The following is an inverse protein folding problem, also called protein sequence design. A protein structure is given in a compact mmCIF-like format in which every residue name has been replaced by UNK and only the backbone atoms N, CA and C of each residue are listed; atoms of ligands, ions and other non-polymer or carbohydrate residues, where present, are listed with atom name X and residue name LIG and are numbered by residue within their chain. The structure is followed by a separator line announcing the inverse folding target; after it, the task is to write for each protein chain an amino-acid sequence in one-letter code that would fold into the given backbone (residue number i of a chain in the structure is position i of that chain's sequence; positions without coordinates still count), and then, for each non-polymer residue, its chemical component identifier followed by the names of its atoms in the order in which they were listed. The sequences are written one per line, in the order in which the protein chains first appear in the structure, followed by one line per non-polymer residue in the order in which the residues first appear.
data_IF_877736073487
#
_entry.id   IF_877736073487
#
_cell.length_a   1.000
_cell.length_b   1.000
_cell.length_c   1.000
_cell.angle_alpha   90.00
_cell.angle_beta   90.00
_cell.angle_gamma   90.00
#
_symmetry.space_group_name_H-M   'P 1'
#
loop_
_entity.id
_entity.type
_entity.pdbx_description
1 polymer ?
#
# COMPACT_ATOMS: atom_id res chain seq x y z
N UNK A 1 104.08 -28.14 -7.03
CA UNK A 1 104.40 -28.77 -8.19
C UNK A 1 102.38 -29.16 -8.55
N UNK A 2 101.98 -27.97 -9.36
CA UNK A 2 100.51 -28.22 -10.19
C UNK A 2 99.38 -27.43 -9.02
N UNK A 3 99.25 -26.07 -9.42
CA UNK A 3 98.59 -25.77 -10.54
C UNK A 3 97.29 -26.47 -10.82
N UNK A 4 95.89 -25.00 -10.51
CA UNK A 4 94.67 -25.26 -11.50
C UNK A 4 93.57 -25.15 -10.62
N UNK A 5 92.81 -23.91 -10.68
CA UNK A 5 92.77 -23.32 -11.52
C UNK A 5 91.20 -23.10 -11.39
N UNK A 6 90.66 -21.86 -11.05
CA UNK A 6 89.58 -20.97 -10.60
C UNK A 6 88.55 -21.15 -11.90
N UNK A 7 87.17 -21.57 -11.88
CA UNK A 7 86.36 -21.40 -12.95
C UNK A 7 84.85 -20.89 -12.17
N UNK A 8 85.18 -19.57 -12.55
CA UNK A 8 83.53 -18.29 -11.81
C UNK A 8 82.59 -18.97 -12.73
N UNK A 9 81.59 -19.21 -11.48
CA UNK A 9 80.41 -19.38 -12.00
C UNK A 9 79.74 -18.12 -11.84
N UNK A 10 79.04 -17.00 -12.79
CA UNK A 10 78.57 -15.88 -12.59
C UNK A 10 76.95 -16.50 -12.73
N UNK A 11 76.12 -16.26 -11.42
CA UNK A 11 74.54 -17.03 -11.26
C UNK A 11 74.03 -15.45 -11.78
N UNK A 12 73.46 -15.67 -12.72
CA UNK A 12 72.32 -13.91 -13.12
C UNK A 12 71.06 -14.57 -12.20
N UNK A 13 70.46 -13.87 -11.35
CA UNK A 13 69.57 -13.65 -10.37
C UNK A 13 68.40 -12.81 -11.63
N UNK A 14 67.66 -14.06 -11.75
CA UNK A 14 66.14 -12.96 -12.52
C UNK A 14 65.75 -12.65 -11.79
N UNK A 15 65.93 -11.38 -11.05
CA UNK A 15 64.44 -11.10 -10.43
C UNK A 15 63.27 -10.34 -11.25
N UNK A 16 62.52 -11.62 -10.59
CA UNK A 16 61.05 -12.08 -11.30
C UNK A 16 60.39 -10.83 -10.69
N UNK A 17 60.23 -9.58 -11.29
CA UNK A 17 59.12 -8.77 -10.34
C UNK A 17 57.85 -9.08 -10.67
N UNK A 18 56.61 -9.45 -9.90
CA UNK A 18 55.59 -9.92 -9.86
C UNK A 18 54.69 -8.67 -9.43
N UNK A 19 54.41 -8.27 -11.19
CA UNK A 19 53.00 -7.18 -10.96
C UNK A 19 51.61 -7.49 -10.50
N UNK A 20 51.97 -7.47 -8.92
CA UNK A 20 50.33 -7.30 -8.38
C UNK A 20 49.69 -6.38 -8.78
N UNK A 21 49.18 -6.77 -9.95
CA UNK A 21 47.40 -5.78 -10.40
C UNK A 21 47.09 -5.75 -9.04
N UNK A 22 46.87 -4.05 -8.59
CA UNK A 22 45.82 -4.23 -7.47
C UNK A 22 44.49 -4.43 -7.79
N UNK A 23 43.79 -5.47 -7.36
CA UNK A 23 42.57 -5.98 -6.82
C UNK A 23 41.15 -5.24 -7.15
N UNK A 24 40.83 -4.48 -7.75
CA UNK A 24 40.24 -3.66 -8.35
C UNK A 24 39.10 -4.28 -7.21
N UNK A 25 38.41 -3.70 -6.43
CA UNK A 25 37.77 -4.05 -5.63
C UNK A 25 35.92 -3.59 -5.85
N UNK A 26 35.27 -3.94 -7.31
CA UNK A 26 34.12 -3.83 -7.75
C UNK A 26 33.35 -3.48 -6.36
N UNK A 27 32.94 -2.37 -6.45
CA UNK A 27 31.85 -1.65 -5.06
C UNK A 27 30.26 -2.23 -5.68
N UNK A 28 29.92 -2.10 -4.40
CA UNK A 28 28.36 -2.59 -4.54
C UNK A 28 27.19 -1.47 -4.44
N UNK A 29 26.51 -1.19 -5.49
CA UNK A 29 25.37 0.20 -4.97
C UNK A 29 24.25 -0.66 -4.63
N UNK A 30 23.41 -0.46 -3.75
CA UNK A 30 22.29 -0.43 -3.29
C UNK A 30 21.33 0.52 -3.57
N UNK A 31 20.74 0.97 -4.57
CA UNK A 31 19.23 2.04 -4.48
C UNK A 31 17.54 1.31 -4.35
N UNK A 32 16.98 2.28 -3.87
CA UNK A 32 15.95 1.91 -4.10
C UNK A 32 14.97 2.97 -5.16
N UNK A 33 14.10 2.92 -6.19
CA UNK A 33 13.13 3.16 -5.97
C UNK A 33 11.86 3.30 -6.22
N UNK A 34 11.11 4.31 -6.04
CA UNK A 34 10.10 4.48 -6.10
C UNK A 34 9.16 5.01 -7.27
N UNK A 35 7.49 4.45 -7.57
CA UNK A 35 7.20 4.65 -8.80
C UNK A 35 5.69 4.37 -8.21
N UNK A 36 5.40 5.95 -9.01
CA UNK A 36 3.45 6.27 -8.18
C UNK A 36 2.65 6.69 -9.59
N UNK A 37 1.43 5.98 -9.30
CA UNK A 37 0.30 6.08 -10.31
C UNK A 37 -0.47 6.95 -9.51
N UNK A 38 -1.04 8.26 -9.70
CA UNK A 38 -2.27 8.79 -9.14
C UNK A 38 -3.79 8.51 -10.20
N UNK A 39 -4.83 8.04 -9.62
CA UNK A 39 -5.85 8.01 -9.86
C UNK A 39 -7.34 8.66 -9.16
N UNK A 40 -7.96 9.18 -10.15
CA UNK A 40 -9.19 9.63 -9.57
C UNK A 40 -10.19 8.87 -8.69
N UNK A 41 -10.49 8.58 -7.80
CA UNK A 41 -12.11 7.31 -7.76
C UNK A 41 -12.82 7.12 -8.46
N UNK A 42 -12.95 5.73 -8.56
CA UNK A 42 -13.82 5.92 -9.41
C UNK A 42 -15.06 4.87 -8.45
N UNK A 43 -14.93 5.16 -7.22
CA UNK A 43 -16.33 4.29 -6.10
C UNK A 43 -16.06 5.04 -4.69
N UNK A 44 -17.69 5.24 -4.00
CA UNK A 44 -17.29 5.14 -2.26
C UNK A 44 -17.36 3.89 -1.81
N UNK A 45 -17.05 3.94 -0.69
CA UNK A 45 -17.58 2.82 0.40
C UNK A 45 -17.76 3.81 1.62
N UNK A 46 -19.11 3.41 1.65
CA UNK A 46 -19.85 4.03 3.37
C UNK A 46 -19.99 2.56 4.16
N UNK A 47 -20.32 2.68 5.54
CA UNK A 47 -20.19 1.89 6.23
C UNK A 47 -21.73 2.89 7.56
N UNK A 48 -22.44 1.70 7.06
CA UNK A 48 -23.64 2.07 8.23
C UNK A 48 -24.18 0.86 9.12
N UNK A 49 -24.37 1.39 10.22
CA UNK A 49 -24.45 0.39 11.62
C UNK A 49 -25.53 0.29 12.46
N UNK A 50 -25.98 -0.51 13.08
CA UNK A 50 -27.03 -0.93 13.59
C UNK A 50 -27.27 -1.46 15.00
N UNK A 51 -27.68 -0.82 15.85
CA UNK A 51 -27.81 -1.43 17.08
C UNK A 51 -29.28 -1.99 17.85
N UNK A 52 -29.41 -2.71 17.94
CA UNK A 52 -31.03 -3.02 19.30
C UNK A 52 -30.22 -3.46 20.51
N UNK A 53 -30.93 -3.40 21.61
CA UNK A 53 -30.54 -3.27 22.70
C UNK A 53 -31.67 -3.52 23.47
N UNK A 54 -31.90 -5.02 24.39
CA UNK A 54 -32.62 -5.67 25.25
C UNK A 54 -32.40 -6.86 26.05
N UNK A 55 -33.31 -7.10 26.65
CA UNK A 55 -33.24 -8.42 27.77
C UNK A 55 -33.37 -9.49 27.38
N UNK A 56 -34.00 -9.53 25.90
CA UNK A 56 -34.03 -11.27 25.34
C UNK A 56 -33.45 -11.37 24.29
N UNK A 57 -32.25 -11.83 24.12
CA UNK A 57 -31.27 -11.74 23.27
C UNK A 57 -32.27 -12.47 21.83
N UNK A 58 -32.94 -13.24 21.76
CA UNK A 58 -33.80 -13.75 20.41
C UNK A 58 -34.63 -12.38 20.01
N UNK A 59 -35.12 -11.82 20.47
CA UNK A 59 -36.07 -10.30 19.91
C UNK A 59 -35.34 -9.38 19.63
N UNK A 60 -34.39 -9.02 20.16
CA UNK A 60 -33.52 -7.82 19.99
C UNK A 60 -32.64 -8.43 18.34
N UNK A 61 -32.31 -9.50 18.71
CA UNK A 61 -31.82 -10.29 17.10
C UNK A 61 -32.65 -9.79 15.73
N UNK A 62 -34.35 -10.75 15.86
CA UNK A 62 -35.18 -10.48 15.23
C UNK A 62 -35.80 -9.00 14.82
N UNK A 63 -35.17 -8.34 15.50
CA UNK A 63 -35.87 -7.04 15.12
C UNK A 63 -34.41 -6.02 14.67
N UNK A 64 -33.35 -6.51 14.70
CA UNK A 64 -32.10 -6.15 14.19
C UNK A 64 -31.94 -6.81 12.90
N UNK A 65 -32.45 -7.97 12.79
CA UNK A 65 -32.22 -8.09 11.21
C UNK A 65 -33.21 -7.74 10.30
N UNK A 66 -34.91 -7.42 10.98
CA UNK A 66 -35.74 -6.61 10.21
C UNK A 66 -35.78 -5.36 9.96
N UNK A 67 -34.44 -4.62 10.85
CA UNK A 67 -34.23 -3.11 10.60
C UNK A 67 -33.19 -3.27 9.29
N UNK A 68 -32.34 -4.45 9.22
CA UNK A 68 -31.24 -4.56 8.17
C UNK A 68 -31.83 -5.04 7.25
N UNK A 69 -32.55 -6.16 7.23
CA UNK A 69 -33.50 -6.24 6.19
C UNK A 69 -34.45 -4.82 5.13
N UNK A 70 -34.88 -3.57 6.24
CA UNK A 70 -35.61 -2.67 5.41
C UNK A 70 -34.58 -1.84 5.09
N UNK A 71 -33.28 -1.26 5.66
CA UNK A 71 -32.34 -1.24 5.52
C UNK A 71 -31.84 -1.31 3.17
N UNK A 72 -31.54 -2.27 3.70
CA UNK A 72 -30.97 -2.74 2.48
C UNK A 72 -32.10 -2.79 1.33
N UNK A 73 -33.95 -2.99 1.20
CA UNK A 73 -34.55 -2.35 0.55
C UNK A 73 -34.80 -1.17 0.15
N UNK A 74 -35.02 -0.40 0.69
CA UNK A 74 -34.84 0.98 0.46
C UNK A 74 -33.38 1.03 -0.05
N UNK A 75 -32.20 0.63 -0.14
CA UNK A 75 -30.79 0.96 -0.30
C UNK A 75 -31.36 0.56 -1.86
N UNK A 76 -31.75 -0.55 -2.17
CA UNK A 76 -32.01 -1.74 -3.82
C UNK A 76 -33.08 -0.85 -4.60
N UNK A 77 -34.03 -0.12 -3.56
CA UNK A 77 -34.96 0.58 -4.28
C UNK A 77 -34.74 1.66 -5.28
N UNK A 78 -33.52 2.70 -4.30
CA UNK A 78 -33.14 3.56 -4.58
C UNK A 78 -31.88 2.99 -5.45
N UNK A 79 -31.40 2.36 -6.45
CA UNK A 79 -30.79 1.85 -7.38
C UNK A 79 -29.17 1.17 -6.80
N UNK A 80 -28.66 0.87 -5.48
CA UNK A 80 -27.78 -0.06 -5.00
C UNK A 80 -27.81 -1.61 -5.06
N UNK A 81 -27.03 -1.58 -6.20
CA UNK A 81 -26.94 -3.28 -6.35
C UNK A 81 -26.88 -4.39 -5.48
N UNK A 82 -27.88 -5.55 -4.90
CA UNK A 82 -27.26 -6.15 -3.59
C UNK A 82 -25.89 -6.70 -3.41
N UNK A 83 -25.47 -6.46 -4.85
CA UNK A 83 -23.39 -7.66 -4.76
C UNK A 83 -23.00 -6.52 -4.42
N UNK A 84 -23.18 -5.02 -4.06
CA UNK A 84 -22.65 -3.95 -3.03
C UNK A 84 -23.22 -3.69 -2.13
N UNK A 85 -24.00 -4.56 -1.57
CA UNK A 85 -24.49 -4.40 0.17
C UNK A 85 -23.67 -5.54 0.80
N UNK A 86 -22.94 -5.57 1.66
CA UNK A 86 -22.26 -6.52 2.34
C UNK A 86 -22.19 -6.29 3.80
N UNK A 87 -22.74 -7.31 4.91
CA UNK A 87 -22.78 -7.64 6.33
C UNK A 87 -21.37 -7.66 6.57
N UNK A 88 -20.83 -6.41 7.08
CA UNK A 88 -19.19 -6.73 7.54
C UNK A 88 -19.48 -7.61 8.83
N UNK A 89 -20.24 -7.14 10.08
CA UNK A 89 -20.03 -7.94 11.22
C UNK A 89 -21.52 -8.12 11.98
N UNK A 90 -21.41 -9.06 12.91
CA UNK A 90 -22.47 -9.46 13.77
C UNK A 90 -22.07 -9.64 15.08
N UNK A 91 -22.41 -8.85 16.47
CA UNK A 91 -22.00 -8.76 17.39
C UNK A 91 -23.68 -9.19 18.52
N UNK A 92 -23.27 -9.73 19.67
CA UNK A 92 -24.30 -9.91 20.40
C UNK A 92 -23.77 -10.25 21.66
N UNK A 93 -24.10 -9.25 22.59
CA UNK A 93 -22.97 -9.05 23.91
C UNK A 93 -23.71 -8.61 25.36
N UNK A 94 -23.47 -9.24 26.32
CA UNK A 94 -24.21 -8.87 27.57
C UNK A 94 -23.69 -7.58 27.87
N UNK A 95 -24.79 -6.49 28.34
CA UNK A 95 -24.33 -5.55 28.54
C UNK A 95 -24.21 -5.86 30.41
N UNK A 96 -23.53 -4.91 30.99
CA UNK A 96 -23.50 -4.90 32.28
C UNK A 96 -22.81 -3.12 32.88
N UNK A 97 -24.02 -3.59 34.09
CA UNK A 97 -24.22 -2.43 34.95
C UNK A 97 -23.44 -2.17 36.28
N UNK A 98 -22.21 -1.02 35.40
CA UNK A 98 -21.17 -0.88 36.34
C UNK A 98 -20.98 -0.12 37.65
N UNK A 99 -22.17 0.75 37.67
CA UNK A 99 -22.59 1.78 38.86
C UNK A 99 -22.12 1.53 40.15
N UNK A 100 -22.57 0.27 40.62
CA UNK A 100 -23.04 0.04 42.04
C UNK A 100 -21.83 -1.09 42.36
N UNK A 101 -20.91 -1.42 42.53
CA UNK A 101 -19.73 -1.75 42.91
C UNK A 101 -19.73 -3.45 42.93
N UNK A 102 -21.03 -4.05 42.43
CA UNK A 102 -21.31 -5.56 41.80
C UNK A 102 -21.47 -5.20 40.22
N UNK A 103 -20.67 -6.04 39.69
CA UNK A 103 -20.90 -6.30 37.76
C UNK A 103 -22.46 -7.10 37.84
N UNK A 104 -23.80 -6.26 37.54
CA UNK A 104 -24.87 -6.46 37.12
C UNK A 104 -25.24 -6.85 35.86
N UNK A 105 -25.48 -8.38 35.00
CA UNK A 105 -26.42 -8.34 33.99
C UNK A 105 -27.38 -7.23 33.69
N UNK A 106 -27.56 -6.44 32.33
CA UNK A 106 -28.33 -5.49 32.46
C UNK A 106 -29.17 -5.74 31.09
N UNK A 107 -28.45 -5.95 29.95
CA UNK A 107 -29.27 -6.16 28.68
C UNK A 107 -28.04 -6.66 27.95
N UNK A 108 -28.50 -7.16 26.81
CA UNK A 108 -28.23 -7.77 25.60
C UNK A 108 -28.28 -6.19 24.89
N UNK A 109 -27.11 -6.50 23.73
CA UNK A 109 -26.80 -5.36 22.94
C UNK A 109 -26.27 -6.46 21.86
N UNK A 110 -27.14 -6.46 20.73
CA UNK A 110 -26.99 -6.95 19.37
C UNK A 110 -26.61 -5.25 18.00
N UNK A 111 -25.34 -5.76 17.48
CA UNK A 111 -25.19 -4.72 16.63
C UNK A 111 -24.42 -5.22 14.96
N UNK A 112 -24.82 -4.78 14.16
CA UNK A 112 -24.32 -5.15 12.80
C UNK A 112 -23.30 -3.93 12.15
N UNK A 113 -22.74 -4.38 11.17
CA UNK A 113 -22.67 -2.84 10.37
C UNK A 113 -22.78 -3.10 8.83
N UNK A 114 -23.42 -2.73 7.74
CA UNK A 114 -23.51 -2.73 6.64
C UNK A 114 -22.30 -2.13 5.68
N UNK A 115 -21.72 -2.69 4.85
CA UNK A 115 -20.34 -1.71 3.93
C UNK A 115 -21.50 -2.08 2.85
N UNK A 116 -21.49 -0.64 2.23
CA UNK A 116 -22.25 0.09 0.60
C UNK A 116 -21.01 0.68 0.12
N UNK A 117 -21.02 0.23 -1.33
CA UNK A 117 -19.94 -0.04 -2.57
C UNK A 117 -21.28 1.01 -2.89
N UNK A 118 -21.09 2.45 -4.12
CA UNK A 118 -21.79 2.90 -4.67
C UNK A 118 -19.93 3.33 -5.69
N UNK A 119 -20.58 3.04 -7.18
CA UNK A 119 -19.82 2.84 -7.89
C UNK A 119 -19.98 4.48 -8.59
N UNK A 120 -21.62 4.95 -9.12
CA UNK A 120 -21.80 6.11 -9.31
C UNK A 120 -21.31 7.09 -8.40
N UNK A 121 -20.20 7.80 -8.34
CA UNK A 121 -20.06 8.92 -7.04
C UNK A 121 -20.90 10.23 -7.20
N UNK A 122 -21.56 10.64 -8.61
CA UNK A 122 -22.68 11.61 -8.64
C UNK A 122 -23.99 10.84 -7.84
N UNK A 123 -24.34 9.88 -7.83
CA UNK A 123 -25.86 9.24 -6.48
C UNK A 123 -24.82 8.90 -5.21
N UNK A 124 -23.85 9.50 -4.76
CA UNK A 124 -23.62 9.50 -3.43
C UNK A 124 -24.29 10.28 -2.64
N UNK A 125 -24.80 11.57 -2.66
CA UNK A 125 -25.48 12.21 -1.50
C UNK A 125 -26.90 11.61 -1.61
N UNK A 126 -27.53 10.68 -2.35
CA UNK A 126 -28.87 10.58 -2.59
C UNK A 126 -28.38 9.13 -1.62
N UNK A 127 -27.55 8.60 -2.06
CA UNK A 127 -27.37 7.04 -1.19
C UNK A 127 -26.98 7.77 0.87
N UNK A 128 -26.66 8.47 0.81
CA UNK A 128 -26.23 8.85 2.27
C UNK A 128 -27.50 9.93 2.99
N UNK A 129 -28.99 10.54 2.06
CA UNK A 129 -29.74 10.82 2.00
C UNK A 129 -30.93 9.72 2.54
N UNK A 130 -30.98 8.70 1.78
CA UNK A 130 -31.61 7.35 1.94
C UNK A 130 -31.42 6.83 3.28
N UNK A 131 -29.62 6.55 3.33
CA UNK A 131 -29.14 6.03 4.78
C UNK A 131 -29.69 6.61 6.09
N UNK A 132 -29.72 8.30 6.24
CA UNK A 132 -30.07 9.10 7.36
C UNK A 132 -31.44 9.02 7.45
N UNK A 133 -32.58 8.67 6.11
CA UNK A 133 -33.90 8.87 6.57
C UNK A 133 -34.00 7.04 7.39
N UNK A 134 -33.25 6.48 6.95
CA UNK A 134 -33.82 5.21 7.88
C UNK A 134 -33.10 5.33 9.23
N UNK A 135 -34.28 4.52 10.30
CA UNK A 135 -33.33 4.29 11.50
C UNK A 135 -32.44 3.41 11.58
N UNK A 136 -30.88 4.17 11.59
CA UNK A 136 -29.80 3.73 11.55
C UNK A 136 -28.89 4.55 12.49
N UNK A 137 -28.59 3.54 13.70
CA UNK A 137 -27.33 4.31 14.39
C UNK A 137 -26.05 4.82 14.00
N UNK A 138 -25.77 5.09 13.19
CA UNK A 138 -24.65 6.01 12.73
C UNK A 138 -24.80 5.20 11.30
N UNK A 139 -23.64 6.64 10.33
CA UNK A 139 -23.34 6.14 8.98
C UNK A 139 -21.50 6.90 9.22
N UNK A 140 -20.70 5.79 8.79
CA UNK A 140 -19.46 6.04 8.90
C UNK A 140 -18.22 5.63 8.02
N UNK A 141 -16.98 6.18 8.01
CA UNK A 141 -16.54 5.58 7.24
C UNK A 141 -16.45 5.58 5.82
N UNK A 142 -16.65 7.14 5.65
CA UNK A 142 -17.08 7.40 3.87
C UNK A 142 -15.91 7.36 3.10
N UNK A 143 -15.28 6.18 2.60
CA UNK A 143 -14.17 6.61 1.65
C UNK A 143 -13.95 6.55 0.29
N UNK A 144 -13.27 7.06 -0.32
CA UNK A 144 -13.46 7.28 -1.99
C UNK A 144 -11.89 6.23 -2.02
N UNK A 145 -12.20 5.30 -3.09
CA UNK A 145 -11.61 4.37 -3.84
C UNK A 145 -11.37 3.91 -5.20
N UNK A 146 -10.31 3.39 -5.21
CA UNK A 146 -10.40 3.14 -6.93
C UNK A 146 -9.61 2.03 -7.12
N UNK A 147 -10.32 1.04 -7.80
CA UNK A 147 -9.79 -0.58 -7.81
C UNK A 147 -8.58 -0.48 -9.00
N UNK A 148 -7.58 -0.63 -8.62
CA UNK A 148 -5.91 -0.66 -9.70
C UNK A 148 -6.26 -1.42 -10.33
N UNK A 149 -5.85 -1.49 -11.94
CA UNK A 149 -5.66 -1.67 -12.78
C UNK A 149 -4.40 -2.57 -13.36
N UNK A 150 -4.44 -4.05 -13.59
CA UNK A 150 -2.73 -4.29 -14.04
C UNK A 150 -1.85 -3.23 -14.88
N UNK A 151 -2.36 -2.62 -15.84
CA UNK A 151 -1.94 -1.13 -16.61
C UNK A 151 -1.37 -0.40 -15.28
N UNK A 152 -2.32 0.12 -14.24
CA UNK A 152 -1.75 0.79 -13.15
C UNK A 152 -0.41 0.45 -12.80
N UNK A 153 -0.56 -1.00 -11.86
CA UNK A 153 0.76 -1.36 -11.49
C UNK A 153 1.82 -1.73 -12.10
N UNK A 154 1.62 -2.11 -13.58
CA UNK A 154 2.72 -1.71 -14.76
C UNK A 154 3.79 -0.64 -14.58
N UNK A 155 2.68 0.03 -14.59
CA UNK A 155 2.92 1.53 -14.54
C UNK A 155 3.68 2.15 -13.49
N UNK A 156 3.63 1.95 -12.11
CA UNK A 156 4.00 2.17 -11.20
C UNK A 156 5.30 1.02 -11.13
N UNK A 157 5.19 -0.02 -11.45
CA UNK A 157 6.39 -0.68 -11.86
C UNK A 157 7.55 -0.07 -12.52
N UNK A 158 6.97 0.28 -13.71
CA UNK A 158 7.84 1.17 -14.67
C UNK A 158 8.78 2.22 -14.16
N UNK A 159 7.98 3.07 -13.33
CA UNK A 159 8.35 4.33 -12.74
C UNK A 159 9.45 4.01 -11.99
N UNK A 160 9.25 3.21 -11.23
CA UNK A 160 10.20 2.35 -10.26
C UNK A 160 11.36 2.14 -10.04
N UNK A 161 11.41 1.34 -11.49
CA UNK A 161 12.50 0.94 -11.75
C UNK A 161 13.71 2.16 -12.77
N UNK A 162 12.97 2.91 -13.41
CA UNK A 162 12.84 4.33 -13.69
C UNK A 162 13.84 5.18 -13.18
N UNK A 163 13.44 5.55 -11.85
CA UNK A 163 13.60 6.00 -10.37
C UNK A 163 14.76 5.49 -10.13
N UNK A 164 15.12 4.33 -9.67
CA UNK A 164 16.02 3.35 -8.80
C UNK A 164 17.23 3.51 -10.03
N UNK A 165 17.19 3.39 -11.14
CA UNK A 165 18.11 3.45 -12.73
C UNK A 165 18.87 4.92 -12.74
N UNK A 166 17.97 5.79 -12.33
CA UNK A 166 18.32 7.45 -12.67
C UNK A 166 19.14 7.79 -10.97
N UNK A 167 18.64 7.27 -9.98
CA UNK A 167 19.37 7.65 -8.55
C UNK A 167 20.75 7.06 -8.87
N UNK A 168 21.03 5.38 -9.37
CA UNK A 168 22.04 4.80 -9.29
C UNK A 168 23.27 5.57 -10.32
N UNK A 169 22.67 5.89 -11.08
CA UNK A 169 23.45 6.99 -12.58
C UNK A 169 24.06 8.35 -11.80
N UNK A 170 23.01 8.44 -11.10
CA UNK A 170 23.95 10.43 -10.39
C UNK A 170 24.43 10.07 -8.79
N UNK A 171 24.29 8.63 -8.48
CA UNK A 171 25.44 8.05 -7.35
C UNK A 171 26.93 8.25 -8.21
N UNK A 172 26.73 6.86 -8.94
CA UNK A 172 27.88 6.60 -9.60
C UNK A 172 28.90 7.86 -10.47
N UNK A 173 28.15 8.27 -11.08
CA UNK A 173 28.45 9.88 -11.48
C UNK A 173 29.45 10.96 -10.65
N UNK A 174 28.97 11.00 -9.21
CA UNK A 174 29.05 11.61 -7.89
C UNK A 174 30.07 11.17 -7.34
N UNK A 175 30.15 9.83 -7.32
CA UNK A 175 31.98 9.19 -6.91
C UNK A 175 32.52 9.00 -7.71
N UNK A 176 32.65 9.47 -9.02
CA UNK A 176 33.25 9.19 -10.40
C UNK A 176 33.83 7.67 -10.24
N UNK A 177 32.29 7.01 -10.62
CA UNK A 177 32.19 5.64 -10.51
C UNK A 177 31.28 5.43 -11.67
N UNK A 178 31.65 4.03 -12.51
CA UNK A 178 30.16 4.11 -13.59
C UNK A 178 29.57 2.38 -12.93
N UNK A 179 28.41 2.85 -13.79
CA UNK A 179 28.05 1.68 -13.47
C UNK A 179 27.94 0.16 -13.93
N UNK A 180 28.02 -0.96 -13.49
CA UNK A 180 28.72 -2.44 -14.11
C UNK A 180 27.26 -2.71 -14.27
N UNK A 181 27.28 -4.37 -14.30
CA UNK A 181 25.93 -5.09 -14.20
C UNK A 181 25.33 -4.66 -12.88
N UNK A 182 23.69 -5.46 -13.28
CA UNK A 182 22.62 -5.28 -12.38
C UNK A 182 23.20 -6.84 -11.50
N UNK A 183 23.26 -6.91 -10.42
CA UNK A 183 23.69 -8.07 -9.57
C UNK A 183 22.21 -8.67 -9.09
N UNK A 184 21.21 -7.69 -8.61
CA UNK A 184 19.72 -8.72 -8.17
C UNK A 184 18.91 -7.12 -8.24
N UNK A 185 17.46 -7.44 -8.68
CA UNK A 185 16.02 -6.84 -8.55
C UNK A 185 15.56 -7.58 -7.50
N UNK A 186 15.04 -6.56 -6.93
CA UNK A 186 13.91 -7.20 -5.82
C UNK A 186 12.93 -6.43 -5.43
N UNK A 187 11.68 -6.73 -6.32
CA UNK A 187 10.57 -6.16 -5.52
C UNK A 187 9.95 -5.74 -4.41
N UNK A 188 9.91 -5.12 -3.52
CA UNK A 188 9.74 -4.89 -2.18
C UNK A 188 8.22 -4.86 -2.20
N UNK A 189 7.89 -6.65 -1.96
CA UNK A 189 6.63 -7.17 -1.77
C UNK A 189 5.86 -6.89 -0.20
N UNK A 190 5.04 -5.66 -0.33
CA UNK A 190 4.53 -5.07 0.50
C UNK A 190 3.00 -5.08 -0.50
N UNK A 191 2.29 -5.73 -0.87
CA UNK A 191 1.14 -5.98 -1.50
C UNK A 191 0.20 -4.86 -1.30
N UNK A 192 0.39 -4.27 -2.79
CA UNK A 192 -0.25 -2.71 -3.51
C UNK A 192 -1.00 -2.24 -2.29
N UNK A 193 0.34 -1.42 -1.37
CA UNK A 193 -0.84 -0.69 -0.48
C UNK A 193 -1.42 0.50 -0.85
N UNK A 194 -2.49 0.64 -1.10
CA UNK A 194 -3.47 1.67 -1.92
C UNK A 194 -3.10 2.37 -0.39
N UNK A 195 -1.92 3.57 -0.73
CA UNK A 195 -1.78 4.43 0.17
C UNK A 195 -2.75 5.66 0.32
N UNK A 196 -3.25 5.82 1.21
CA UNK A 196 -4.36 7.00 1.53
C UNK A 196 -3.61 8.43 1.09
N UNK A 197 -4.21 8.81 0.34
CA UNK A 197 -4.02 10.24 -0.29
C UNK A 197 -3.81 11.05 0.41
N UNK A 198 -2.11 11.80 0.63
CA UNK A 198 -1.43 13.12 1.46
C UNK A 198 -2.34 14.23 1.02
N UNK A 199 -3.38 15.24 1.27
CA UNK A 199 -3.55 16.47 0.28
C UNK A 199 -2.59 17.12 -0.29
N UNK A 200 -2.85 17.00 -2.07
CA UNK A 200 -2.19 17.99 -2.68
C UNK A 200 -3.77 18.46 -3.67
N UNK A 201 -4.16 19.49 -3.22
CA UNK A 201 -5.17 20.44 -3.57
C UNK A 201 -5.04 20.66 -5.47
N UNK A 202 -5.93 19.60 -5.66
CA UNK A 202 -5.33 19.36 -7.24
C UNK A 202 -7.71 19.57 -7.30
N UNK A 203 -8.11 20.67 -8.22
CA UNK A 203 -9.22 21.07 -8.87
C UNK A 203 -9.72 19.67 -9.38
N UNK A 204 -10.88 18.76 -8.57
CA UNK A 204 -11.42 18.34 -9.10
C UNK A 204 -12.59 18.84 -9.16
N UNK A 205 -13.49 18.06 -10.21
CA UNK A 205 -15.24 18.11 -10.37
C UNK A 205 -15.57 18.33 -9.03
N UNK A 206 -16.18 19.32 -8.91
CA UNK A 206 -17.18 19.95 -7.67
C UNK A 206 -18.33 18.40 -7.83
N UNK A 207 -18.48 17.36 -6.76
CA UNK A 207 -19.99 17.15 -6.35
C UNK A 207 -20.58 18.15 -5.46
N UNK A 208 -21.50 18.35 -5.81
CA UNK A 208 -22.47 20.14 -5.30
C UNK A 208 -23.05 19.43 -3.71
N UNK A 209 -22.15 20.19 -3.00
CA UNK A 209 -22.62 19.82 -1.46
C UNK A 209 -21.82 18.89 -0.66
N UNK A 210 -20.63 18.36 -1.20
CA UNK A 210 -20.02 17.16 0.28
C UNK A 210 -18.72 16.99 -0.75
N UNK A 211 -17.45 17.29 -0.39
CA UNK A 211 -16.47 16.59 -0.23
C UNK A 211 -16.09 16.49 -1.60
N UNK A 212 -14.88 16.89 -2.63
CA UNK A 212 -14.16 16.52 -3.33
C UNK A 212 -12.84 15.83 -2.88
N UNK A 213 -13.24 14.10 -3.72
CA UNK A 213 -12.43 13.44 -3.25
C UNK A 213 -11.05 13.97 -3.99
N UNK A 214 -10.30 12.92 -2.90
CA UNK A 214 -8.87 13.13 -3.75
C UNK A 214 -8.33 12.20 -4.39
N UNK A 215 -7.44 12.32 -4.91
CA UNK A 215 -6.63 11.01 -6.10
C UNK A 215 -6.11 10.11 -4.92
N UNK A 216 -6.45 8.79 -5.50
CA UNK A 216 -5.90 7.62 -5.25
C UNK A 216 -4.45 7.07 -5.32
N UNK A 217 -3.22 7.06 -4.42
CA UNK A 217 -1.99 7.04 -5.25
C UNK A 217 -1.92 5.26 -5.45
N UNK A 218 -1.39 4.74 -6.06
CA UNK A 218 -0.68 3.47 -6.29
C UNK A 218 0.42 3.24 -6.78
N UNK A 219 1.27 2.63 -4.97
CA UNK A 219 3.11 2.80 -5.31
C UNK A 219 3.37 1.91 -5.53
N UNK A 220 4.79 1.28 -5.70
CA UNK A 220 5.19 0.14 -6.44
C UNK A 220 6.80 0.91 -5.74
N UNK A 221 7.60 -0.33 -4.97
CA UNK A 221 9.38 -0.08 -4.67
C UNK A 221 9.77 -0.91 -5.41
N UNK A 222 10.81 -0.49 -6.03
CA UNK A 222 12.33 -1.73 -6.50
C UNK A 222 13.65 -2.04 -5.53
N UNK A 223 14.52 -2.26 -5.71
CA UNK A 223 15.97 -2.79 -5.10
C UNK A 223 16.64 -3.09 -5.63
N UNK A 224 17.45 -2.40 -6.21
CA UNK A 224 18.40 -3.01 -7.17
C UNK A 224 19.47 -2.67 -6.61
N UNK A 225 20.40 -3.84 -6.48
CA UNK A 225 22.09 -4.15 -6.53
C UNK A 225 22.88 -4.16 -7.61
N UNK A 226 23.72 -3.14 -7.88
CA UNK A 226 24.27 -3.05 -8.86
C UNK A 226 26.25 -2.62 -8.87
N UNK A 227 26.49 -3.45 -9.54
CA UNK A 227 28.33 -3.35 -9.26
C UNK A 227 28.78 -2.10 -9.56
N UNK A 228 29.77 -1.59 -9.17
CA UNK A 228 30.38 -0.31 -9.44
C UNK A 228 31.56 -0.44 -10.04
N UNK A 229 31.95 0.54 -10.74
CA UNK A 229 33.27 -0.27 -11.50
C UNK A 229 33.93 1.36 -11.90
N UNK A 230 35.17 1.00 -11.69
CA UNK A 230 36.11 2.54 -11.67
C UNK A 230 35.70 3.12 -13.48
N UNK A 231 35.17 4.31 -12.78
CA UNK A 231 35.36 5.32 -14.36
C UNK A 231 36.31 5.32 -14.81
N UNK A 232 36.32 4.87 -16.09
CA UNK A 232 37.59 4.82 -17.21
C UNK A 232 37.88 6.87 -17.20
N UNK A 233 39.29 6.63 -17.05
CA UNK A 233 39.53 8.06 -16.48
C UNK A 233 39.55 8.76 -17.94
N UNK A 234 39.16 9.80 -18.21
CA UNK A 234 39.32 10.48 -19.69
C UNK A 234 39.99 11.47 -19.28
#
# INVERSE_FOLDING_TARGET
MFVGGFKNASIFAILFCLLSAPAVGAGTLIVEGEGQVSRAPDHAVIEVSLREQGRDAGAILLNLRNRVDSVINALKENGIDAKHIATQRLDVRLDYDYDQKQRAPRDYIASTSLRIRQDDLSKLATVLDVASALDVDGISDLRFRYDPTQADYDLALTRAVKAALHKAELIAAASGQSLGSIQEIRENGSGGGVVMARMEMSVAPQVKGYIAPENVTISKTITLEIELVDGAAQ
#
